data_IF_353164768562
#
_entry.id   IF_353164768562
#
_cell.length_a   1.000
_cell.length_b   1.000
_cell.length_c   1.000
_cell.angle_alpha   90.00
_cell.angle_beta   90.00
_cell.angle_gamma   90.00
#
_symmetry.space_group_name_H-M   'P 1'
#
loop_
_entity.id
_entity.type
_entity.pdbx_description
1 polymer ?
#
# COMPACT_ATOMS: atom_id res chain seq x y z
N UNK A 1 1.99 -5.51 12.00
CA UNK A 1 1.85 -6.01 10.71
C UNK A 1 0.78 -6.80 11.06
N UNK A 2 0.13 -6.86 9.25
CA UNK A 2 -0.39 -7.80 9.32
C UNK A 2 -0.18 -9.26 9.26
N UNK A 3 -1.03 -10.10 9.74
CA UNK A 3 -0.16 -11.66 9.46
C UNK A 3 -0.36 -12.02 8.30
N UNK A 4 0.47 -12.64 8.02
CA UNK A 4 0.99 -13.16 6.01
C UNK A 4 0.05 -14.73 5.93
N UNK A 5 -1.04 -14.61 5.71
CA UNK A 5 -1.24 -16.34 5.48
C UNK A 5 -0.41 -17.19 4.76
N UNK A 6 -0.52 -18.60 5.49
CA UNK A 6 0.17 -19.78 5.46
C UNK A 6 0.15 -19.79 4.08
N UNK A 7 -0.29 -20.18 3.02
CA UNK A 7 -0.20 -20.13 1.67
C UNK A 7 -0.16 -18.62 0.70
N UNK A 8 0.50 -17.60 1.10
CA UNK A 8 1.10 -16.82 0.59
C UNK A 8 1.49 -16.56 -0.50
N UNK A 9 0.68 -16.71 -1.77
CA UNK A 9 1.87 -16.70 -3.44
C UNK A 9 2.86 -15.69 -3.02
N UNK A 10 4.33 -16.13 -3.37
CA UNK A 10 5.59 -15.05 -3.48
C UNK A 10 5.32 -14.12 -4.49
N UNK A 11 4.46 -14.10 -5.32
CA UNK A 11 4.07 -13.37 -6.68
C UNK A 11 3.17 -12.35 -6.00
N UNK A 12 2.69 -12.39 -4.75
CA UNK A 12 1.36 -11.41 -4.48
C UNK A 12 1.68 -10.58 -3.31
N UNK A 13 3.27 -10.57 -3.07
CA UNK A 13 4.16 -9.98 -2.31
C UNK A 13 5.06 -8.84 -3.22
N UNK A 14 4.70 -7.49 -3.04
CA UNK A 14 5.13 -6.26 -3.35
C UNK A 14 6.76 -6.47 -3.39
N UNK A 15 7.66 -7.29 -3.80
CA UNK A 15 8.91 -7.05 -4.23
C UNK A 15 9.80 -6.55 -5.32
N UNK A 16 10.03 -5.48 -5.35
CA UNK A 16 10.28 -4.52 -6.43
C UNK A 16 11.93 -4.61 -5.73
N UNK A 17 12.81 -5.28 -5.97
CA UNK A 17 14.02 -5.58 -5.89
C UNK A 17 14.92 -4.05 -6.73
N UNK A 18 14.46 -3.56 -7.46
CA UNK A 18 15.20 -2.55 -7.63
C UNK A 18 14.37 -1.16 -7.66
N UNK A 19 14.69 -0.46 -7.44
CA UNK A 19 13.77 1.17 -7.02
C UNK A 19 14.45 1.98 -7.26
N UNK A 20 13.88 3.00 -7.86
CA UNK A 20 14.09 4.27 -8.26
C UNK A 20 14.73 5.24 -7.05
N UNK A 21 15.47 6.29 -7.56
CA UNK A 21 15.58 6.83 -6.21
C UNK A 21 15.06 8.73 -6.14
N UNK A 22 14.42 8.74 -7.53
CA UNK A 22 13.99 10.07 -7.45
C UNK A 22 12.66 9.83 -8.17
N UNK A 23 11.58 10.63 -8.06
CA UNK A 23 10.56 10.91 -8.83
C UNK A 23 10.24 11.37 -10.30
N UNK A 24 9.62 11.69 -11.25
CA UNK A 24 9.40 12.26 -12.64
C UNK A 24 10.12 13.75 -12.70
N UNK A 25 10.04 13.92 -11.20
CA UNK A 25 10.36 15.66 -11.14
C UNK A 25 11.70 15.98 -10.53
N UNK A 26 12.22 14.61 -10.28
CA UNK A 26 13.68 14.92 -9.79
C UNK A 26 14.01 14.99 -8.16
N UNK A 27 12.47 14.78 -7.76
CA UNK A 27 12.64 15.11 -6.24
C UNK A 27 13.02 13.53 -5.50
N UNK A 28 13.66 13.12 -4.24
CA UNK A 28 13.97 12.13 -3.72
C UNK A 28 12.87 11.48 -3.27
N UNK A 29 12.70 10.12 -3.66
CA UNK A 29 11.51 9.32 -2.67
C UNK A 29 11.78 8.73 -1.62
N UNK A 30 13.03 8.69 -1.20
CA UNK A 30 12.92 8.15 0.36
C UNK A 30 11.90 9.35 1.29
N UNK A 31 11.51 8.65 2.27
CA UNK A 31 10.36 9.82 3.24
C UNK A 31 11.39 9.68 4.63
N UNK A 32 12.14 8.99 4.72
CA UNK A 32 13.58 8.98 5.82
C UNK A 32 14.76 8.49 5.31
N UNK A 33 15.89 9.44 5.57
CA UNK A 33 17.12 9.19 5.14
C UNK A 33 17.48 8.33 6.13
N UNK A 34 19.25 8.03 5.41
CA UNK A 34 19.68 6.95 6.07
C UNK A 34 20.41 8.16 7.33
N UNK A 35 20.11 7.69 8.50
CA UNK A 35 20.43 8.50 9.72
C UNK A 35 19.23 9.54 10.58
N UNK A 36 18.59 9.62 9.74
CA UNK A 36 16.89 10.37 10.73
C UNK A 36 16.83 8.99 11.62
N UNK A 37 16.24 10.24 13.29
CA UNK A 37 16.19 9.44 14.19
C UNK A 37 15.08 8.98 14.28
N UNK A 38 14.04 8.54 13.40
CA UNK A 38 12.66 7.92 13.11
C UNK A 38 13.10 7.06 12.30
N UNK A 39 14.67 6.66 11.63
CA UNK A 39 14.51 5.25 10.70
C UNK A 39 15.23 3.90 11.52
N UNK A 40 14.35 3.14 11.24
CA UNK A 40 14.79 1.97 11.83
C UNK A 40 13.29 1.48 13.32
N UNK A 41 12.44 3.03 13.47
CA UNK A 41 11.62 3.12 14.16
C UNK A 41 10.00 2.66 13.97
N UNK A 42 9.44 1.73 14.50
CA UNK A 42 8.16 1.36 14.66
C UNK A 42 7.07 2.72 14.47
N UNK A 43 6.65 2.15 12.90
CA UNK A 43 5.67 3.19 12.65
C UNK A 43 3.83 3.42 13.78
N UNK A 44 4.07 2.31 14.65
CA UNK A 44 3.03 1.87 15.60
C UNK A 44 1.56 1.79 14.94
N UNK A 45 0.94 1.28 13.78
CA UNK A 45 0.12 1.07 12.80
C UNK A 45 -0.83 -0.33 13.25
N UNK A 46 -1.75 0.49 13.43
CA UNK A 46 -3.05 -0.13 14.60
C UNK A 46 -2.21 -0.87 16.01
N UNK A 47 -1.58 0.08 16.11
CA UNK A 47 -1.25 -0.32 17.60
C UNK A 47 -0.06 -1.29 17.40
N UNK A 48 0.48 -2.07 16.70
CA UNK A 48 1.72 -2.97 16.50
C UNK A 48 3.03 -1.93 16.02
N UNK A 49 3.78 -3.08 16.79
CA UNK A 49 5.50 -2.78 17.40
C UNK A 49 6.48 -3.01 15.99
N UNK A 50 5.63 -3.90 14.93
CA UNK A 50 6.87 -4.40 14.49
C UNK A 50 7.73 -3.74 13.65
N UNK A 51 8.41 -3.87 12.79
CA UNK A 51 9.11 -2.82 12.04
C UNK A 51 9.30 -3.86 10.59
N UNK A 52 9.08 -3.41 9.17
CA UNK A 52 9.04 -4.29 8.27
C UNK A 52 10.01 -4.22 8.07
N UNK A 53 10.37 -5.40 7.24
CA UNK A 53 11.91 -6.10 6.68
C UNK A 53 11.79 -5.78 4.92
N UNK A 54 10.82 -5.06 4.16
CA UNK A 54 10.93 -4.51 3.26
C UNK A 54 11.82 -3.45 3.03
N UNK A 55 12.63 -4.02 1.73
CA UNK A 55 14.00 -3.11 1.21
C UNK A 55 13.48 -2.13 1.25
N UNK A 56 12.07 -1.76 0.32
CA UNK A 56 11.84 -0.31 -0.12
C UNK A 56 10.61 0.29 1.28
N UNK A 57 10.96 0.33 2.59
CA UNK A 57 10.27 0.53 3.81
C UNK A 57 10.20 2.18 3.35
N UNK A 58 11.26 2.64 3.25
CA UNK A 58 11.04 4.02 3.54
C UNK A 58 11.15 5.17 1.90
N UNK A 59 10.29 4.00 1.18
CA UNK A 59 10.30 4.84 -0.38
C UNK A 59 9.44 5.10 -0.43
N UNK A 60 8.40 6.19 -0.97
CA UNK A 60 7.03 6.20 -1.34
C UNK A 60 6.67 5.54 -1.85
N UNK A 61 5.71 4.58 -1.78
CA UNK A 61 4.80 3.84 -2.44
C UNK A 61 3.83 4.11 -3.23
N UNK A 62 3.31 3.91 -4.10
CA UNK A 62 2.66 4.74 -5.13
C UNK A 62 1.88 3.38 -6.17
N UNK A 63 0.57 3.52 -7.14
CA UNK A 63 -0.04 2.72 -7.50
C UNK A 63 -0.44 4.43 -8.41
N UNK A 64 -0.78 3.66 -9.73
CA UNK A 64 -1.56 4.41 -10.85
C UNK A 64 -2.92 3.19 -11.00
N UNK A 65 -4.22 4.55 -10.90
CA UNK A 65 -5.49 4.27 -11.23
C UNK A 65 -5.99 5.25 -12.43
N UNK A 66 -6.72 4.81 -13.64
CA UNK A 66 -7.13 5.21 -14.41
C UNK A 66 -8.92 5.25 -14.11
N UNK A 67 -9.57 6.33 -13.43
CA UNK A 67 -11.20 6.18 -13.40
C UNK A 67 -11.90 6.21 -15.25
N UNK A 68 -11.70 6.33 -16.00
CA UNK A 68 -12.27 6.03 -17.54
C UNK A 68 -12.24 4.63 -17.94
N UNK A 69 -11.28 3.86 -17.33
CA UNK A 69 -11.28 2.60 -17.42
C UNK A 69 -12.10 1.67 -16.13
N UNK A 70 -12.64 2.05 -15.11
CA UNK A 70 -13.30 2.16 -13.87
C UNK A 70 -14.87 1.59 -14.95
N UNK A 71 -15.19 0.33 -14.58
CA UNK A 71 -16.53 0.27 -14.61
C UNK A 71 -17.55 -0.16 -13.74
N UNK A 72 -17.17 0.26 -12.37
CA UNK A 72 -17.89 0.18 -11.22
C UNK A 72 -18.19 -1.33 -10.94
N UNK A 73 -17.52 -2.28 -11.51
CA UNK A 73 -17.54 -3.94 -11.10
C UNK A 73 -17.56 -3.95 -9.99
N UNK A 74 -17.14 -3.42 -8.86
CA UNK A 74 -16.67 -3.86 -7.64
C UNK A 74 -15.99 -4.76 -7.27
N UNK A 75 -14.87 -5.13 -8.35
CA UNK A 75 -14.33 -6.63 -8.17
C UNK A 75 -12.97 -6.21 -7.32
N UNK A 76 -12.86 -5.11 -7.18
CA UNK A 76 -11.27 -4.78 -6.85
C UNK A 76 -11.83 -4.87 -4.95
N UNK A 77 -12.82 -4.64 -4.13
CA UNK A 77 -13.35 -3.98 -3.35
C UNK A 77 -13.32 -5.62 -2.65
N UNK A 78 -13.69 -6.51 -3.21
CA UNK A 78 -14.23 -8.30 -3.22
C UNK A 78 -12.54 -8.56 -2.88
N UNK A 79 -11.79 -8.66 -3.93
CA UNK A 79 -10.68 -9.03 -4.08
C UNK A 79 -9.65 -8.34 -2.96
N UNK A 80 -10.01 -7.48 -2.63
CA UNK A 80 -9.56 -6.38 -1.38
C UNK A 80 -9.82 -7.40 0.01
N UNK A 81 -10.93 -7.21 0.17
CA UNK A 81 -11.40 -7.93 1.14
C UNK A 81 -10.89 -9.33 1.39
N UNK A 82 -11.05 -9.99 0.52
CA UNK A 82 -10.79 -11.63 0.49
C UNK A 82 -9.50 -11.54 0.70
N UNK A 83 -8.88 -11.25 0.29
CA UNK A 83 -6.95 -10.58 0.47
C UNK A 83 -6.65 -10.53 2.11
N UNK A 84 -7.33 -9.82 2.40
CA UNK A 84 -7.36 -8.67 3.69
C UNK A 84 -8.23 -10.24 5.13
N UNK A 85 -9.18 -11.06 4.55
CA UNK A 85 -9.61 -11.00 5.95
C UNK A 85 -11.12 -10.70 6.50
N UNK A 86 -10.97 -9.65 5.48
CA UNK A 86 -12.20 -8.02 6.34
C UNK A 86 -13.74 -8.62 6.46
N UNK A 87 -13.57 -7.82 7.83
CA UNK A 87 -15.10 -8.51 8.71
C UNK A 87 -16.21 -7.76 7.57
N UNK A 88 -17.11 -8.49 7.40
CA UNK A 88 -18.21 -7.65 6.62
C UNK A 88 -18.44 -6.11 7.39
N UNK A 89 -18.35 -5.49 7.83
CA UNK A 89 -18.45 -4.48 8.23
C UNK A 89 -17.55 -3.54 7.96
N UNK A 90 -16.30 -3.59 7.59
CA UNK A 90 -14.89 -2.79 7.27
C UNK A 90 -14.76 -3.38 5.71
N UNK A 91 -14.48 -2.06 5.11
CA UNK A 91 -13.95 -2.32 3.49
C UNK A 91 -12.58 -1.12 3.24
N UNK A 92 -11.40 -2.09 2.85
CA UNK A 92 -10.16 -0.94 3.13
C UNK A 92 -9.88 -0.20 1.34
N UNK A 93 -10.83 -0.50 0.40
CA UNK A 93 -11.36 -0.17 -0.60
C UNK A 93 -12.61 -0.05 -0.98
N UNK A 94 -13.12 1.13 -2.01
CA UNK A 94 -14.60 1.30 -2.49
C UNK A 94 -14.39 1.85 -3.50
N UNK A 95 -15.56 1.60 -4.36
CA UNK A 95 -15.40 2.01 -5.36
C UNK A 95 -17.08 2.82 -5.06
N UNK A 96 -16.97 3.60 -5.88
CA UNK A 96 -18.36 4.92 -5.37
C UNK A 96 -18.19 5.73 -6.68
N UNK A 97 -19.31 6.30 -7.02
CA UNK A 97 -19.42 8.03 -7.44
C UNK A 97 -19.37 9.27 -6.97
N UNK A 98 -18.73 10.11 -7.53
CA UNK A 98 -18.28 11.42 -7.21
C UNK A 98 -19.11 12.01 -7.75
N UNK A 99 -19.63 12.84 -7.50
CA UNK A 99 -20.56 13.94 -8.17
C UNK A 99 -19.86 15.01 -7.97
N UNK A 100 -19.18 15.74 -9.04
CA UNK A 100 -18.77 16.91 -9.00
C UNK A 100 -19.46 18.13 -8.84
N UNK A 101 -19.98 18.56 -8.00
CA UNK A 101 -20.74 19.80 -7.96
C UNK A 101 -20.02 21.33 -8.79
N UNK A 102 -21.13 21.72 -9.33
CA UNK A 102 -20.32 23.09 -9.19
C UNK A 102 -20.52 24.11 -8.64
#
# INVERSE_FOLDING_TARGET
>A
MFEVRDNEPDYALLNDPTSKSHNCYDHPIDTVADGDPLHGKSLKINGDDAVSENPNRYKQHGFYFNADNCIACHACEAACSEKNDNPAHIAFRSVGFIEGGT
#
